data_IF_054349203737
#
_entry.id   IF_054349203737
#
_cell.length_a   1.000
_cell.length_b   1.000
_cell.length_c   1.000
_cell.angle_alpha   90.00
_cell.angle_beta   90.00
_cell.angle_gamma   90.00
#
_symmetry.space_group_name_H-M   'P 1'
#
loop_
_entity.id
_entity.type
_entity.pdbx_description
1 polymer ?
#
# COMPACT_ATOMS: atom_id res chain seq x y z
N UNK A 1 -6.35 28.42 -5.86
CA UNK A 1 -6.45 28.81 -6.88
C UNK A 1 -5.00 28.33 -8.02
N UNK A 2 -5.09 27.15 -8.61
CA UNK A 2 -3.72 27.19 -9.45
C UNK A 2 -3.74 28.06 -10.33
N UNK A 3 -2.47 28.24 -10.43
CA UNK A 3 -1.82 29.73 -12.06
C UNK A 3 -1.13 29.24 -12.59
N UNK A 4 -1.05 29.33 -13.94
CA UNK A 4 -0.80 28.91 -14.95
C UNK A 4 0.86 28.39 -15.33
N UNK A 5 1.25 27.17 -15.67
CA UNK A 5 1.09 26.39 -16.51
C UNK A 5 0.10 25.27 -15.56
N UNK A 6 -0.88 25.20 -15.45
CA UNK A 6 -1.12 24.35 -14.28
C UNK A 6 -1.64 22.49 -14.74
N UNK A 7 -1.24 21.51 -14.36
CA UNK A 7 -1.34 20.48 -14.65
C UNK A 7 -3.01 20.16 -14.28
N UNK A 8 -3.60 19.78 -15.39
CA UNK A 8 -5.02 18.99 -15.37
C UNK A 8 -4.88 17.92 -14.11
N UNK A 9 -5.47 17.63 -13.87
CA UNK A 9 -5.56 15.87 -12.53
C UNK A 9 -5.85 15.00 -13.78
N UNK A 10 -5.39 13.73 -14.02
CA UNK A 10 -5.03 12.76 -14.91
C UNK A 10 -5.80 11.64 -13.86
N UNK A 11 -6.92 11.30 -14.11
CA UNK A 11 -7.58 9.88 -13.42
C UNK A 11 -6.82 8.44 -14.68
N UNK A 12 -6.41 7.52 -13.67
CA UNK A 12 -6.37 6.37 -14.70
C UNK A 12 -6.87 5.29 -13.20
N UNK A 13 -7.59 4.55 -14.44
CA UNK A 13 -7.98 2.63 -14.28
C UNK A 13 -6.88 1.97 -13.93
N UNK A 14 -6.87 1.55 -12.78
CA UNK A 14 -5.89 0.35 -12.68
C UNK A 14 -6.79 -0.90 -11.40
N UNK A 15 -6.16 -1.64 -11.67
CA UNK A 15 -6.76 -2.68 -10.72
C UNK A 15 -5.37 -3.57 -9.74
N UNK A 16 -5.44 -3.68 -8.62
CA UNK A 16 -4.30 -4.08 -7.62
C UNK A 16 -4.18 -5.43 -7.27
N UNK A 17 -3.09 -6.25 -7.22
CA UNK A 17 -3.13 -7.39 -6.62
C UNK A 17 -1.99 -7.46 -5.83
N UNK A 18 -2.17 -8.20 -4.30
CA UNK A 18 -1.04 -8.63 -3.40
C UNK A 18 -0.38 -9.34 -3.96
N UNK A 19 0.81 -9.95 -4.33
CA UNK A 19 1.68 -10.76 -5.26
C UNK A 19 2.30 -12.13 -4.06
N UNK A 20 2.95 -10.91 -2.85
CA UNK A 20 3.66 -11.67 -2.00
C UNK A 20 3.40 -10.57 -0.68
N UNK A 21 4.05 -10.96 0.19
CA UNK A 21 4.33 -10.15 1.80
C UNK A 21 5.18 -11.07 2.01
N UNK A 22 6.81 -10.28 2.13
CA UNK A 22 8.17 -10.52 2.59
C UNK A 22 8.35 -9.73 4.40
N UNK A 23 9.19 -10.59 4.40
CA UNK A 23 9.77 -9.76 6.22
C UNK A 23 11.16 -9.95 6.20
N UNK A 24 11.93 -8.24 5.94
CA UNK A 24 12.95 -8.12 5.94
C UNK A 24 13.69 -7.76 7.34
N UNK A 25 14.75 -7.93 7.67
CA UNK A 25 15.43 -7.94 9.28
C UNK A 25 15.91 -6.79 8.90
N UNK A 26 15.62 -5.47 9.94
CA UNK A 26 15.98 -4.22 10.03
C UNK A 26 16.79 -4.30 11.63
N UNK A 27 17.50 -2.69 11.60
CA UNK A 27 17.56 -2.59 13.24
C UNK A 27 16.52 -2.15 13.61
N UNK A 28 15.49 -1.96 13.59
CA UNK A 28 14.27 -1.88 14.69
C UNK A 28 13.31 -2.46 14.22
N UNK A 29 13.62 -4.10 13.57
CA UNK A 29 13.08 -4.91 13.79
C UNK A 29 12.29 -5.42 12.12
N UNK A 30 11.43 -6.39 12.07
CA UNK A 30 11.69 -6.63 10.62
C UNK A 30 10.49 -6.12 9.85
N UNK A 31 11.21 -5.60 8.73
CA UNK A 31 10.24 -4.70 7.58
C UNK A 31 9.33 -5.42 6.74
N UNK A 32 8.12 -5.42 6.73
CA UNK A 32 7.25 -5.88 5.94
C UNK A 32 7.31 -5.35 4.41
N UNK A 33 7.57 -6.13 3.42
CA UNK A 33 7.68 -5.35 1.98
C UNK A 33 6.56 -6.30 1.32
N UNK A 34 5.29 -5.41 0.98
CA UNK A 34 4.59 -6.26 -0.44
C UNK A 34 4.93 -6.30 -1.49
N UNK A 35 4.80 -7.32 -2.45
CA UNK A 35 4.62 -6.89 -3.53
C UNK A 35 3.40 -6.97 -4.18
N UNK A 36 2.73 -5.89 -4.97
CA UNK A 36 1.65 -5.69 -5.76
C UNK A 36 2.13 -5.47 -7.07
N UNK A 37 1.29 -7.17 -8.20
CA UNK A 37 1.15 -6.37 -9.46
C UNK A 37 -0.15 -5.05 -9.79
N UNK A 38 0.33 -4.32 -10.21
CA UNK A 38 -0.80 -3.08 -10.40
C UNK A 38 -0.72 -3.58 -12.38
N UNK A 39 -1.77 -3.43 -12.20
CA UNK A 39 -2.34 -3.42 -13.63
C UNK A 39 -3.36 -2.07 -14.34
N UNK A 40 -2.41 -1.55 -15.24
CA UNK A 40 -3.45 -0.82 -16.22
C UNK A 40 -4.45 -1.24 -16.93
N UNK A 41 -5.59 -0.74 -16.78
CA UNK A 41 -7.46 -1.38 -17.18
C UNK A 41 -7.25 -1.42 -18.60
N UNK A 42 -7.06 -0.11 -19.13
CA UNK A 42 -7.34 0.46 -19.95
C UNK A 42 -5.97 -0.35 -21.36
N UNK A 43 -4.69 -0.41 -20.96
CA UNK A 43 -3.90 -0.81 -22.04
C UNK A 43 -3.68 -2.17 -21.36
N UNK A 44 -3.91 -2.32 -20.38
CA UNK A 44 -3.23 -3.93 -19.98
C UNK A 44 -1.75 -4.03 -19.51
N UNK A 45 -1.08 -3.18 -19.47
CA UNK A 45 0.16 -3.17 -19.08
C UNK A 45 0.13 -3.25 -17.47
N UNK A 46 0.86 -4.31 -17.04
CA UNK A 46 1.38 -4.57 -15.76
C UNK A 46 2.91 -4.25 -15.44
N UNK A 47 2.95 -3.97 -13.81
CA UNK A 47 4.14 -3.39 -13.43
C UNK A 47 4.52 -3.82 -11.65
N UNK A 48 5.25 -3.67 -10.99
CA UNK A 48 5.43 -4.22 -9.72
C UNK A 48 5.50 -2.94 -9.18
N UNK A 49 4.92 -2.85 -7.38
CA UNK A 49 5.74 -1.92 -6.74
C UNK A 49 5.40 -2.33 -5.04
N UNK A 50 6.88 -2.16 -5.25
CA UNK A 50 7.03 -2.72 -3.77
C UNK A 50 6.95 -1.44 -2.60
N UNK A 51 6.14 -2.04 -1.52
CA UNK A 51 5.45 -1.12 -0.37
C UNK A 51 5.83 -1.29 0.71
N UNK A 52 6.36 -0.75 1.65
CA UNK A 52 6.31 -1.08 2.91
C UNK A 52 5.40 0.06 3.67
N UNK A 53 4.63 -0.45 4.57
CA UNK A 53 3.35 0.95 5.06
C UNK A 53 3.28 2.28 4.49
N UNK A 54 3.46 3.01 4.57
CA UNK A 54 3.34 4.10 3.79
C UNK A 54 4.44 4.96 2.92
N UNK A 55 5.49 4.07 2.57
CA UNK A 55 6.41 4.20 1.90
C UNK A 55 6.50 3.20 0.61
N UNK A 56 6.46 3.82 -0.59
CA UNK A 56 6.96 2.85 -2.10
C UNK A 56 8.60 3.18 -1.87
N UNK A 57 8.63 1.76 -2.11
CA UNK A 57 10.31 1.29 -2.20
C UNK A 57 10.73 0.71 -3.38
N UNK A 58 10.37 0.39 -4.27
CA UNK A 58 10.13 0.54 -5.50
C UNK A 58 8.88 0.53 -6.55
N UNK A 59 8.70 0.95 -7.86
CA UNK A 59 7.87 1.18 -8.42
C UNK A 59 8.73 1.86 -10.14
N UNK A 60 7.80 1.62 -11.34
CA UNK A 60 8.55 2.10 -12.41
C UNK A 60 8.69 3.53 -11.98
N UNK A 61 10.26 3.92 -11.99
CA UNK A 61 10.66 5.02 -12.25
C UNK A 61 11.27 5.65 -11.36
N UNK A 62 10.60 4.91 -9.98
CA UNK A 62 11.04 5.03 -8.64
C UNK A 62 11.72 3.74 -7.92
N UNK A 63 13.26 4.47 -7.32
CA UNK A 63 13.75 3.58 -6.30
C UNK A 63 14.27 4.53 -4.82
N UNK A 64 13.49 3.89 -3.82
CA UNK A 64 14.23 4.36 -2.96
C UNK A 64 15.29 4.43 -2.48
N UNK A 65 16.21 5.66 -2.09
CA UNK A 65 17.55 5.95 -1.82
C UNK A 65 17.79 5.60 -0.34
N UNK A 66 17.13 6.45 0.42
CA UNK A 66 17.35 6.42 1.74
C UNK A 66 15.89 7.12 2.83
N UNK A 67 15.82 6.38 3.88
CA UNK A 67 14.67 6.80 4.58
C UNK A 67 15.37 7.52 6.35
N UNK A 68 14.80 8.31 6.56
CA UNK A 68 15.32 9.24 7.96
C UNK A 68 14.55 9.05 8.65
N UNK A 69 13.41 8.12 8.93
CA UNK A 69 12.97 7.28 9.52
C UNK A 69 11.76 6.12 8.95
N UNK A 70 12.06 4.86 9.67
CA UNK A 70 11.02 3.80 9.48
C UNK A 70 9.75 4.17 9.36
N UNK A 71 9.65 3.55 7.84
CA UNK A 71 8.08 3.59 7.80
C UNK A 71 6.78 3.31 8.55
N UNK A 72 5.67 3.89 8.60
CA UNK A 72 4.33 3.40 9.33
C UNK A 72 4.45 1.59 9.69
N UNK A 73 4.29 1.02 10.58
CA UNK A 73 4.03 -0.44 10.59
C UNK A 73 2.95 -0.22 9.69
N UNK A 74 3.01 -1.92 9.82
CA UNK A 74 1.81 -2.22 8.74
C UNK A 74 -0.04 -2.41 9.64
N UNK A 75 -0.84 -1.33 8.99
CA UNK A 75 -1.82 -1.15 10.06
C UNK A 75 -2.39 -2.93 9.63
N UNK A 76 -1.97 -3.53 10.77
CA UNK A 76 -2.99 -4.84 10.83
C UNK A 76 -4.27 -4.52 10.95
N UNK A 77 -5.65 -5.48 9.60
CA UNK A 77 -6.69 -5.42 9.49
C UNK A 77 -7.33 -5.73 11.07
N UNK A 78 -6.93 -4.81 12.12
CA UNK A 78 -7.54 -5.51 13.57
C UNK A 78 -8.93 -4.80 14.08
N UNK A 79 -9.38 -3.71 13.15
CA UNK A 79 -11.03 -2.87 13.49
C UNK A 79 -11.93 -3.62 12.55
N UNK A 80 -11.95 -4.73 11.99
CA UNK A 80 -13.17 -5.22 11.91
C UNK A 80 -13.79 -7.00 12.04
N UNK A 81 -13.10 -7.45 13.37
CA UNK A 81 -13.27 -9.07 14.08
C UNK A 81 -13.47 -8.41 15.57
N UNK A 82 -14.71 -7.70 16.05
CA UNK A 82 -15.02 -7.77 17.03
C UNK A 82 -16.23 -8.69 16.87
N UNK A 83 -16.78 -10.18 17.19
CA UNK A 83 -17.93 -10.18 16.98
C UNK A 83 -18.48 -9.39 18.16
N UNK A 84 -19.89 -9.08 17.80
CA UNK A 84 -20.92 -8.13 18.71
C UNK A 84 -21.66 -9.68 19.46
N UNK A 85 -20.63 -9.73 20.60
CA UNK A 85 -21.02 -10.80 21.66
C UNK A 85 -22.10 -10.70 23.18
N UNK A 86 -22.92 -9.53 22.21
CA UNK A 86 -23.57 -8.69 23.68
C UNK A 86 -25.25 -8.69 23.06
N UNK A 87 -25.90 -9.50 22.06
CA UNK A 87 -26.74 -10.13 22.45
C UNK A 87 -27.62 -10.84 23.06
N UNK A 88 -28.40 -10.30 24.26
CA UNK A 88 -28.79 -10.87 25.62
C UNK A 88 -29.90 -11.57 24.76
N UNK A 89 -29.79 -12.92 25.13
CA UNK A 89 -31.47 -14.07 24.78
C UNK A 89 -32.42 -13.47 25.50
N UNK A 90 -33.30 -13.21 24.41
CA UNK A 90 -34.50 -12.82 25.01
C UNK A 90 -35.23 -14.41 25.62
N UNK A 91 -35.04 -14.16 27.07
CA UNK A 91 -36.58 -15.27 27.79
C UNK A 91 -37.64 -14.91 27.72
#
# INVERSE_FOLDING_TARGET
>A
TFTDPVLAPRTVDQSWALMNSEAHPTDNGPLIVDEYQVSALDTGEQHTVHIAGDVVLAAPGIELEHLETPPSPRAYGSDLDEPDTDRPDAD
#
